data_IF_077092339993
#
_entry.id   IF_077092339993
#
_cell.length_a   1.000
_cell.length_b   1.000
_cell.length_c   1.000
_cell.angle_alpha   90.00
_cell.angle_beta   90.00
_cell.angle_gamma   90.00
#
_symmetry.space_group_name_H-M   'P 1'
#
loop_
_entity.id
_entity.type
_entity.pdbx_description
1 polymer ?
#
# COMPACT_ATOMS: atom_id res chain seq x y z
N UNK A 1 71.74 -38.36 6.37
CA UNK A 1 70.76 -38.63 6.56
C UNK A 1 69.61 -37.46 6.81
N UNK A 2 69.13 -36.79 6.03
CA UNK A 2 68.55 -35.84 6.51
C UNK A 2 66.61 -35.59 6.04
N UNK A 3 66.35 -35.99 7.06
CA UNK A 3 64.88 -36.11 7.51
C UNK A 3 64.07 -34.90 6.68
N UNK A 4 63.20 -35.41 5.69
CA UNK A 4 62.18 -34.34 4.89
C UNK A 4 61.25 -33.91 6.20
N UNK A 5 61.20 -32.64 6.36
CA UNK A 5 60.00 -32.00 7.61
C UNK A 5 59.00 -31.61 6.29
N UNK A 6 57.80 -32.38 6.13
CA UNK A 6 56.87 -31.62 5.80
C UNK A 6 55.78 -30.76 6.41
N UNK A 7 56.19 -30.12 6.07
CA UNK A 7 55.26 -28.58 6.92
C UNK A 7 54.05 -28.52 6.09
N UNK A 8 52.91 -29.40 6.80
CA UNK A 8 51.70 -28.96 6.57
C UNK A 8 51.10 -27.25 7.02
N UNK A 9 51.45 -26.44 6.20
CA UNK A 9 50.70 -25.20 6.31
C UNK A 9 49.12 -25.68 6.36
N UNK A 10 48.62 -25.35 7.62
CA UNK A 10 46.79 -25.74 7.77
C UNK A 10 47.31 -24.00 6.93
N UNK A 11 46.51 -23.61 5.82
CA UNK A 11 45.44 -22.49 5.84
C UNK A 11 44.01 -22.78 6.69
N UNK A 12 44.21 -22.28 7.35
CA UNK A 12 42.54 -21.76 7.68
C UNK A 12 41.89 -21.42 6.49
N UNK A 13 40.88 -21.95 6.04
CA UNK A 13 40.29 -21.73 5.20
C UNK A 13 39.37 -20.65 6.05
N UNK A 14 39.82 -19.38 5.95
CA UNK A 14 38.96 -17.57 6.18
C UNK A 14 38.20 -17.71 4.89
N UNK A 15 37.39 -18.35 5.22
CA UNK A 15 35.81 -18.06 4.44
C UNK A 15 35.70 -16.63 4.36
N UNK A 16 36.42 -15.80 3.82
CA UNK A 16 35.95 -14.36 3.65
C UNK A 16 34.31 -14.67 3.30
N UNK A 17 33.97 -14.20 4.53
CA UNK A 17 31.95 -14.80 4.57
C UNK A 17 31.82 -13.39 3.60
N UNK A 18 31.05 -13.69 2.37
CA UNK A 18 30.59 -12.18 1.62
C UNK A 18 30.04 -11.32 2.63
N UNK A 19 30.59 -10.49 2.75
CA UNK A 19 29.64 -9.46 3.56
C UNK A 19 28.39 -8.83 3.14
N UNK A 20 27.59 -9.34 4.03
CA UNK A 20 26.13 -9.35 3.31
C UNK A 20 25.98 -8.09 3.08
N UNK A 21 24.91 -7.84 1.75
CA UNK A 21 24.66 -6.18 1.37
C UNK A 21 23.35 -6.03 2.22
N UNK A 22 23.11 -5.20 2.54
CA UNK A 22 21.86 -5.42 3.46
C UNK A 22 21.25 -3.62 2.59
N UNK A 23 20.42 -3.49 2.53
CA UNK A 23 19.28 -2.37 1.95
C UNK A 23 18.70 -1.71 3.04
N UNK A 24 19.69 -0.22 3.33
CA UNK A 24 18.73 0.48 4.43
C UNK A 24 17.54 0.64 4.87
N UNK A 25 16.90 0.41 3.54
CA UNK A 25 15.21 -0.25 4.23
C UNK A 25 14.56 -1.06 4.58
N UNK A 26 15.54 -1.55 4.27
CA UNK A 26 15.49 -3.46 4.85
C UNK A 26 16.20 -3.23 6.73
N UNK A 27 16.53 -2.25 7.48
CA UNK A 27 16.66 -2.11 8.75
C UNK A 27 16.03 -1.57 9.01
N UNK A 28 16.04 -1.90 10.68
CA UNK A 28 15.54 -0.55 11.42
C UNK A 28 16.23 -0.27 12.85
N UNK A 29 16.32 0.85 13.69
CA UNK A 29 17.07 1.08 14.56
C UNK A 29 16.18 1.11 15.93
N UNK A 30 16.35 0.70 16.77
CA UNK A 30 15.77 0.10 18.39
C UNK A 30 16.91 0.04 19.03
N UNK A 31 16.89 1.10 20.46
CA UNK A 31 17.72 1.28 21.45
C UNK A 31 19.00 1.25 21.17
N UNK A 32 19.66 2.21 20.10
CA UNK A 32 20.75 2.34 18.96
C UNK A 32 21.43 0.79 18.71
N UNK A 33 20.29 -0.24 18.95
CA UNK A 33 20.82 -1.57 17.71
C UNK A 33 19.86 -1.43 16.42
N UNK A 34 20.83 -1.93 15.33
CA UNK A 34 19.85 -2.31 14.25
C UNK A 34 20.02 -3.59 13.84
N UNK A 35 18.52 -3.67 13.19
CA UNK A 35 18.12 -5.09 13.19
C UNK A 35 17.43 -4.87 11.36
N UNK A 36 17.77 -6.22 11.17
CA UNK A 36 16.86 -6.61 9.69
C UNK A 36 15.42 -6.62 10.34
N UNK A 37 14.82 -5.68 8.99
CA UNK A 37 13.36 -5.81 9.21
C UNK A 37 12.50 -7.11 8.82
N UNK A 38 12.01 -7.13 9.94
CA UNK A 38 11.07 -9.17 9.43
C UNK A 38 12.08 -10.20 10.28
N UNK A 39 13.48 -9.51 10.74
CA UNK A 39 14.04 -10.78 11.60
C UNK A 39 13.87 -10.63 13.02
N UNK A 40 14.28 -11.42 13.91
CA UNK A 40 15.56 -11.13 15.27
C UNK A 40 16.82 -10.88 15.20
N UNK A 41 17.35 -11.05 13.89
CA UNK A 41 18.56 -11.00 13.44
C UNK A 41 19.03 -9.77 13.39
N UNK A 42 20.01 -9.92 14.14
CA UNK A 42 21.05 -8.46 14.09
C UNK A 42 21.54 -7.87 13.26
N UNK A 43 21.53 -6.51 12.30
CA UNK A 43 21.79 -6.21 11.15
C UNK A 43 23.48 -6.73 11.18
N UNK A 44 23.77 -7.04 10.20
CA UNK A 44 25.58 -7.44 10.21
C UNK A 44 25.66 -7.81 8.78
N UNK A 45 26.54 -6.48 8.43
CA UNK A 45 26.78 -6.35 6.78
C UNK A 45 27.19 -5.07 6.54
N UNK A 46 27.55 -4.84 4.96
CA UNK A 46 27.93 -3.48 4.71
C UNK A 46 26.41 -2.89 4.29
N UNK A 47 25.80 -2.02 4.26
CA UNK A 47 24.36 -1.30 4.44
C UNK A 47 24.78 -0.59 3.15
N UNK A 48 23.87 -0.39 2.01
CA UNK A 48 23.60 0.66 1.43
C UNK A 48 22.28 0.89 0.90
N UNK A 49 22.07 1.82 0.03
CA UNK A 49 21.14 2.75 -0.36
C UNK A 49 21.27 2.03 -1.98
N UNK A 50 19.73 1.92 -2.73
CA UNK A 50 19.67 1.34 -3.39
C UNK A 50 18.38 2.51 -3.90
N UNK A 51 18.60 3.03 -5.51
CA UNK A 51 17.93 3.58 -5.85
C UNK A 51 18.43 3.22 -7.37
N UNK A 52 17.28 3.24 -8.57
CA UNK A 52 16.96 2.03 -9.90
C UNK A 52 18.48 2.17 -10.35
N UNK A 53 19.57 3.02 -10.74
CA UNK A 53 20.61 2.66 -11.34
C UNK A 53 21.53 3.19 -10.14
N UNK A 54 21.45 3.73 -8.63
CA UNK A 54 22.74 3.46 -7.97
C UNK A 54 22.89 3.10 -6.90
N UNK A 55 23.42 2.21 -6.63
CA UNK A 55 24.01 1.43 -5.32
C UNK A 55 25.16 2.39 -4.48
N UNK A 56 24.53 3.38 -3.56
CA UNK A 56 25.17 3.95 -2.56
C UNK A 56 25.77 2.97 -1.29
N UNK A 57 26.68 3.00 -1.14
CA UNK A 57 27.42 2.44 0.67
C UNK A 57 27.44 3.52 1.31
N UNK A 58 27.04 3.47 2.68
CA UNK A 58 26.60 3.80 3.28
C UNK A 58 27.13 3.91 4.71
N UNK A 59 27.67 2.53 4.92
CA UNK A 59 28.71 2.04 6.19
C UNK A 59 28.58 1.11 6.46
N UNK A 60 28.76 0.16 7.54
CA UNK A 60 28.81 -0.81 8.12
C UNK A 60 28.40 -1.07 9.06
N UNK A 61 27.46 -2.14 9.25
CA UNK A 61 26.59 -2.49 10.53
C UNK A 61 27.33 -4.03 10.98
N UNK A 62 28.10 -3.84 12.58
CA UNK A 62 28.38 -5.14 13.08
C UNK A 62 28.07 -5.30 14.21
N UNK A 63 26.71 -6.84 14.50
CA UNK A 63 26.20 -6.45 15.28
C UNK A 63 25.43 -5.82 15.92
N UNK A 64 24.47 -4.60 15.06
CA UNK A 64 23.97 -4.23 15.23
C UNK A 64 24.23 -2.60 15.55
N UNK A 65 25.64 -2.40 15.62
CA UNK A 65 26.38 -1.12 15.80
C UNK A 65 26.95 -0.78 14.37
N UNK A 66 26.35 0.55 14.20
CA UNK A 66 27.78 1.66 13.25
C UNK A 66 28.91 1.16 13.46
N UNK A 67 29.61 0.74 12.37
CA UNK A 67 31.07 0.82 12.96
C UNK A 67 31.61 1.80 11.44
N UNK A 68 33.06 2.28 12.40
CA UNK A 68 33.55 3.55 11.23
C UNK A 68 32.94 4.46 11.14
N UNK A 69 33.24 5.54 9.65
CA UNK A 69 32.35 6.23 8.84
C UNK A 69 31.40 5.94 8.75
N UNK A 70 30.42 6.73 9.02
CA UNK A 70 28.75 6.58 7.87
C UNK A 70 29.06 7.78 7.10
N UNK A 71 28.44 7.29 6.08
CA UNK A 71 27.86 8.55 5.25
C UNK A 71 26.99 8.87 5.69
N UNK A 72 26.97 10.01 6.46
CA UNK A 72 25.89 10.19 7.25
C UNK A 72 24.63 11.66 5.97
N UNK A 73 23.43 11.35 5.54
CA UNK A 73 23.40 12.66 4.95
C UNK A 73 22.37 13.47 4.91
N UNK A 74 22.93 14.75 5.24
CA UNK A 74 21.99 15.89 5.34
C UNK A 74 20.68 15.94 5.10
N UNK A 75 19.90 16.10 6.19
CA UNK A 75 18.85 16.10 5.57
C UNK A 75 18.19 17.13 4.99
N UNK A 76 17.30 17.20 4.03
CA UNK A 76 17.21 18.85 3.25
C UNK A 76 16.74 19.38 3.66
N UNK A 77 16.78 20.26 4.89
CA UNK A 77 16.34 20.75 5.27
C UNK A 77 17.57 21.55 6.44
N UNK A 78 18.64 21.52 6.00
CA UNK A 78 19.76 22.51 6.32
C UNK A 78 19.62 23.51 5.31
N UNK A 79 19.18 24.55 6.07
CA UNK A 79 19.31 25.99 4.84
C UNK A 79 20.49 26.34 4.47
N UNK A 80 21.06 26.32 3.07
CA UNK A 80 22.05 26.93 2.99
C UNK A 80 21.69 28.39 3.01
N UNK A 81 22.07 29.30 3.46
CA UNK A 81 21.74 30.71 3.70
C UNK A 81 22.97 31.14 2.52
N UNK A 82 22.71 31.67 1.35
CA UNK A 82 23.48 32.46 0.39
C UNK A 82 22.45 33.10 -0.20
N UNK A 83 22.26 34.46 0.86
CA UNK A 83 22.46 35.94 0.36
C UNK A 83 21.40 35.87 -1.32
N UNK A 84 19.95 36.93 -0.89
CA UNK A 84 19.66 38.15 -1.82
C UNK A 84 19.79 37.52 -3.05
N UNK A 85 18.68 37.28 -4.01
CA UNK A 85 18.17 38.10 -4.98
C UNK A 85 17.02 38.67 -5.10
N UNK A 86 15.90 39.87 -4.85
CA UNK A 86 15.27 39.96 -5.00
C UNK A 86 14.00 39.68 -6.76
N UNK A 87 13.16 39.11 -6.12
CA UNK A 87 12.29 40.01 -7.35
C UNK A 87 10.88 39.19 -6.98
N UNK A 88 10.02 40.21 -6.92
CA UNK A 88 8.57 40.79 -6.73
C UNK A 88 7.40 39.41 -6.86
N UNK A 89 6.33 39.42 -5.59
CA UNK A 89 4.94 39.49 -5.80
C UNK A 89 4.59 39.52 -7.23
N UNK A 90 3.61 38.80 -7.42
CA UNK A 90 2.27 38.41 -8.29
C UNK A 90 2.44 37.35 -9.81
N UNK A 91 1.13 36.85 -9.50
CA UNK A 91 0.55 36.11 -10.76
C UNK A 91 1.06 35.05 -11.21
N UNK A 92 0.14 34.10 -11.56
CA UNK A 92 0.65 32.76 -12.47
C UNK A 92 1.46 31.76 -11.72
N UNK A 93 0.50 30.84 -11.54
CA UNK A 93 0.67 29.41 -12.66
C UNK A 93 0.11 28.23 -11.87
N UNK A 94 -1.32 27.92 -12.29
CA UNK A 94 -1.76 26.52 -12.51
C UNK A 94 -1.09 25.73 -13.10
N UNK A 95 0.23 25.07 -12.56
CA UNK A 95 0.65 24.22 -12.62
C UNK A 95 -0.19 22.66 -12.29
N UNK A 96 -1.04 22.54 -12.36
CA UNK A 96 -1.43 20.85 -12.74
C UNK A 96 0.20 20.01 -13.28
N UNK A 97 0.94 19.26 -12.26
CA UNK A 97 1.89 18.54 -13.20
C UNK A 97 1.32 17.61 -13.57
N UNK A 98 0.79 17.55 -14.66
CA UNK A 98 0.60 16.59 -15.60
C UNK A 98 1.76 15.60 -15.87
N UNK A 99 1.64 14.38 -15.21
CA UNK A 99 2.65 13.36 -15.17
C UNK A 99 2.39 12.88 -16.75
N UNK A 100 2.89 13.08 -17.76
CA UNK A 100 2.76 12.59 -19.26
C UNK A 100 3.16 11.22 -19.33
N UNK A 101 3.92 10.44 -18.09
CA UNK A 101 4.07 9.22 -18.75
C UNK A 101 3.79 8.17 -17.80
N UNK A 102 3.47 6.71 -18.05
CA UNK A 102 3.25 5.76 -17.44
C UNK A 102 3.84 5.78 -15.96
N UNK A 103 2.66 5.59 -15.08
CA UNK A 103 3.18 5.87 -13.68
C UNK A 103 2.99 3.97 -13.28
N UNK A 104 3.60 3.68 -11.91
CA UNK A 104 3.86 2.32 -11.58
C UNK A 104 3.41 2.71 -10.42
N UNK A 105 2.32 2.24 -9.46
CA UNK A 105 2.20 1.83 -7.79
C UNK A 105 2.29 0.57 -7.17
N UNK A 106 3.26 0.52 -6.30
CA UNK A 106 3.93 -0.82 -5.43
C UNK A 106 2.87 -0.58 -4.53
N UNK A 107 2.23 -1.64 -3.71
CA UNK A 107 1.41 -1.67 -2.51
C UNK A 107 1.58 -2.88 -2.18
N UNK A 108 2.46 -2.40 -0.30
CA UNK A 108 2.54 -4.04 0.03
C UNK A 108 1.42 -3.50 1.95
N UNK A 109 1.32 -5.01 1.85
CA UNK A 109 0.05 -5.12 2.91
C UNK A 109 0.87 -6.18 3.78
N UNK A 110 0.97 -5.84 4.86
CA UNK A 110 0.89 -6.65 5.98
C UNK A 110 -0.75 -6.93 6.98
N UNK A 111 -0.45 -7.79 8.33
CA UNK A 111 -0.90 -8.07 9.18
C UNK A 111 0.08 -8.65 10.38
N UNK A 112 -0.92 -8.21 11.07
CA UNK A 112 -0.05 -8.52 12.57
C UNK A 112 -0.35 -9.74 13.33
N UNK A 113 0.63 -10.61 13.39
CA UNK A 113 0.54 -12.18 13.86
C UNK A 113 1.20 -11.58 15.60
N UNK A 114 0.62 -12.29 16.50
CA UNK A 114 1.30 -12.33 17.99
C UNK A 114 1.98 -13.50 17.89
N UNK A 115 3.13 -13.17 18.69
CA UNK A 115 4.26 -14.21 18.84
C UNK A 115 5.03 -13.46 19.65
N UNK A 116 5.62 -15.05 20.75
CA UNK A 116 5.71 -14.86 22.03
C UNK A 116 5.38 -13.28 22.79
N UNK A 117 4.27 -12.73 23.04
CA UNK A 117 3.32 -11.99 23.49
C UNK A 117 3.65 -10.80 22.45
N UNK A 118 3.94 -10.62 21.37
CA UNK A 118 4.17 -9.10 21.21
C UNK A 118 3.51 -9.50 19.55
N UNK A 119 3.51 -7.83 18.89
CA UNK A 119 3.05 -8.37 17.80
C UNK A 119 3.78 -8.00 17.04
N UNK A 120 3.98 -9.10 16.10
CA UNK A 120 4.82 -8.47 14.77
C UNK A 120 4.24 -8.62 13.38
N UNK A 121 4.53 -7.97 12.57
CA UNK A 121 3.92 -7.36 11.41
C UNK A 121 4.40 -8.72 9.96
N UNK A 122 3.05 -8.95 9.33
CA UNK A 122 3.56 -10.43 8.18
C UNK A 122 3.03 -9.72 7.26
N UNK A 123 4.03 -9.81 5.91
CA UNK A 123 3.37 -9.30 4.79
C UNK A 123 1.94 -10.65 4.38
N UNK A 124 1.14 -10.27 3.73
CA UNK A 124 -0.12 -10.99 3.45
C UNK A 124 0.14 -10.92 1.86
N UNK A 125 0.16 -9.39 1.41
CA UNK A 125 0.48 -9.48 -0.29
C UNK A 125 1.10 -8.06 -0.58
N UNK A 126 1.94 -8.38 -2.22
CA UNK A 126 2.02 -7.41 -2.57
C UNK A 126 1.68 -7.15 -4.22
N UNK A 127 1.23 -5.76 -4.34
CA UNK A 127 0.75 -5.51 -5.79
C UNK A 127 1.19 -4.78 -6.42
N UNK A 128 1.40 -4.80 -7.55
CA UNK A 128 2.11 -3.67 -8.97
C UNK A 128 1.27 -3.24 -9.58
N UNK A 129 0.88 -2.34 -10.10
CA UNK A 129 -0.07 -1.31 -10.49
C UNK A 129 0.02 -0.61 -11.81
N UNK A 130 0.52 -0.18 -12.64
CA UNK A 130 0.84 0.11 -13.69
C UNK A 130 -0.37 0.85 -14.26
N UNK A 131 0.02 2.17 -15.02
CA UNK A 131 -0.87 3.09 -15.44
C UNK A 131 -0.86 3.55 -17.06
N UNK A 132 -1.83 4.30 -17.45
CA UNK A 132 -1.41 4.77 -18.73
C UNK A 132 -1.22 6.21 -17.88
N UNK A 133 -0.69 7.24 -19.50
CA UNK A 133 -0.70 8.16 -19.56
C UNK A 133 -2.16 8.94 -18.59
N UNK A 134 -3.28 8.79 -18.99
CA UNK A 134 -4.45 9.07 -18.52
C UNK A 134 -4.96 8.43 -17.02
N UNK A 135 -3.86 7.95 -16.44
CA UNK A 135 -4.20 7.56 -15.23
C UNK A 135 -5.34 6.19 -15.10
N UNK A 136 -5.41 5.65 -16.52
CA UNK A 136 -6.07 4.45 -16.31
C UNK A 136 -4.98 3.20 -15.80
N UNK A 137 -5.89 2.39 -15.11
CA UNK A 137 -4.95 0.78 -14.83
C UNK A 137 -4.66 0.40 -15.88
N UNK A 138 -3.49 -0.26 -16.47
CA UNK A 138 -3.01 -1.26 -17.75
C UNK A 138 -3.07 -1.72 -17.37
N UNK A 139 -2.17 -2.62 -15.88
CA UNK A 139 -1.86 -3.90 -15.89
C UNK A 139 -1.66 -3.98 -13.84
N UNK A 140 -2.12 -4.80 -13.56
CA UNK A 140 -2.11 -5.56 -12.16
C UNK A 140 -1.64 -6.90 -11.98
N UNK A 141 -0.38 -7.02 -11.33
CA UNK A 141 0.15 -8.24 -10.93
C UNK A 141 -0.29 -8.23 -8.73
N UNK A 142 -0.61 -9.15 -8.43
CA UNK A 142 -1.07 -9.78 -6.93
C UNK A 142 -0.13 -10.80 -6.69
N UNK A 143 0.68 -10.89 -5.61
CA UNK A 143 1.31 -11.79 -5.24
C UNK A 143 1.02 -12.33 -3.55
N UNK A 144 0.32 -13.28 -3.43
CA UNK A 144 -0.28 -13.53 -2.11
C UNK A 144 1.19 -14.43 -1.54
N UNK A 145 1.29 -14.17 -0.34
CA UNK A 145 2.28 -14.95 1.05
C UNK A 145 1.76 -15.98 1.59
N UNK A 146 2.41 -16.76 1.99
CA UNK A 146 1.78 -17.89 3.02
C UNK A 146 2.46 -17.53 4.59
N UNK A 147 2.44 -18.53 5.25
CA UNK A 147 3.05 -18.24 6.27
C UNK A 147 4.45 -17.82 6.86
N UNK A 148 5.12 -18.46 5.82
CA UNK A 148 6.94 -18.24 5.30
C UNK A 148 7.04 -17.48 4.82
N UNK A 149 6.32 -16.30 4.32
CA UNK A 149 6.90 -15.43 3.71
C UNK A 149 7.30 -15.90 2.03
N UNK A 150 6.51 -17.33 1.76
CA UNK A 150 6.78 -17.30 0.28
C UNK A 150 5.65 -17.42 -0.89
N UNK A 151 5.81 -17.10 -1.68
CA UNK A 151 4.53 -16.82 -2.76
C UNK A 151 3.58 -18.10 -2.47
N UNK A 152 2.62 -18.01 -2.34
CA UNK A 152 1.75 -18.91 -2.58
C UNK A 152 0.55 -18.85 -3.83
N UNK A 153 0.55 -17.75 -4.51
CA UNK A 153 -0.37 -17.19 -5.92
C UNK A 153 0.42 -15.85 -5.99
N UNK A 154 0.88 -16.23 -7.43
CA UNK A 154 0.59 -14.80 -8.28
C UNK A 154 -0.69 -14.84 -9.15
N UNK A 155 -1.00 -13.81 -9.24
CA UNK A 155 -2.31 -13.49 -10.05
C UNK A 155 -1.71 -11.95 -11.33
N UNK A 156 -1.82 -12.43 -12.60
CA UNK A 156 -1.73 -11.20 -13.51
C UNK A 156 -2.83 -10.25 -13.52
N UNK A 157 -3.54 -9.41 -14.13
CA UNK A 157 -4.38 -8.98 -14.94
C UNK A 157 -3.97 -7.73 -16.23
N UNK A 158 -4.15 -7.76 -17.24
CA UNK A 158 -4.32 -6.80 -17.84
C UNK A 158 -5.93 -6.21 -18.55
N UNK A 159 -5.66 -4.83 -18.41
CA UNK A 159 -7.37 -4.09 -18.86
C UNK A 159 -7.20 -3.68 -20.23
N UNK A 160 -7.95 -3.41 -20.68
CA UNK A 160 -8.71 -2.77 -21.62
C UNK A 160 -9.86 -1.83 -21.86
N UNK A 161 -9.80 -0.90 -22.16
CA UNK A 161 -11.23 -0.38 -21.82
C UNK A 161 -11.83 0.43 -23.34
N UNK A 162 -13.23 -0.12 -23.29
CA UNK A 162 -13.48 0.43 -24.88
C UNK A 162 -14.77 1.96 -23.87
N UNK A 163 -14.23 2.66 -24.87
CA UNK A 163 -15.53 3.90 -24.72
C UNK A 163 -16.78 3.85 -25.20
N UNK A 164 -18.01 4.04 -25.10
CA UNK A 164 -19.19 4.55 -25.61
C UNK A 164 -19.21 5.99 -26.53
N UNK A 165 -20.38 5.78 -27.31
CA UNK A 165 -20.48 6.77 -28.29
C UNK A 165 -19.99 8.38 -27.37
N UNK A 166 -20.70 8.54 -26.24
CA UNK A 166 -20.56 9.57 -25.07
C UNK A 166 -19.24 10.03 -24.75
N UNK A 167 -18.23 9.01 -25.07
CA UNK A 167 -16.73 9.25 -24.84
C UNK A 167 -16.55 8.45 -23.66
N UNK A 168 -17.43 8.21 -22.18
CA UNK A 168 -17.44 7.60 -21.26
C UNK A 168 -17.04 6.22 -21.43
N UNK A 169 -16.39 5.51 -20.45
CA UNK A 169 -15.82 3.91 -20.88
C UNK A 169 -16.92 2.87 -20.37
N UNK A 170 -17.91 2.19 -21.47
CA UNK A 170 -18.61 1.59 -20.63
C UNK A 170 -18.46 0.17 -20.91
N UNK A 171 -16.87 0.03 -21.03
CA UNK A 171 -16.58 -1.63 -20.78
C UNK A 171 -15.51 -1.68 -20.23
N UNK A 172 -14.54 -2.04 -19.60
CA UNK A 172 -13.66 -2.85 -18.98
C UNK A 172 -13.87 -4.35 -19.57
N UNK A 173 -12.59 -4.61 -20.19
CA UNK A 173 -12.09 -6.10 -20.42
C UNK A 173 -10.59 -6.87 -20.02
N UNK A 174 -10.51 -7.86 -18.98
CA UNK A 174 -9.63 -8.43 -18.13
C UNK A 174 -9.09 -9.26 -18.54
N UNK A 175 -8.12 -9.58 -18.90
CA UNK A 175 -7.41 -10.48 -19.71
C UNK A 175 -6.45 -11.12 -18.20
N UNK A 176 -5.66 -12.53 -18.50
CA UNK A 176 -4.61 -12.71 -17.41
C UNK A 176 -3.54 -12.76 -18.46
N UNK A 177 -2.03 -13.31 -17.81
CA UNK A 177 -0.55 -13.03 -18.41
C UNK A 177 -0.35 -13.73 -19.56
N UNK A 178 -1.43 -14.86 -20.39
CA UNK A 178 -1.84 -15.17 -21.33
C UNK A 178 -2.62 -14.58 -22.72
N UNK A 179 -3.25 -13.37 -22.41
CA UNK A 179 -3.95 -12.96 -22.89
C UNK A 179 -5.39 -13.35 -23.13
N UNK A 180 -5.44 -14.35 -22.29
CA UNK A 180 -7.20 -15.04 -22.23
C UNK A 180 -7.84 -14.05 -21.64
N UNK A 181 -9.01 -14.11 -21.92
CA UNK A 181 -10.23 -13.18 -21.37
C UNK A 181 -10.62 -14.09 -19.35
N UNK A 182 -10.61 -12.76 -19.01
CA UNK A 182 -10.52 -13.80 -17.69
C UNK A 182 -12.46 -12.67 -17.58
N UNK A 183 -12.32 -11.85 -17.05
CA UNK A 183 -13.60 -10.93 -16.79
C UNK A 183 -14.28 -10.12 -17.78
N UNK A 184 -15.18 -9.35 -17.83
CA UNK A 184 -15.56 -8.22 -18.42
C UNK A 184 -16.59 -7.43 -16.91
N UNK A 185 -16.42 -6.52 -17.24
CA UNK A 185 -16.90 -5.27 -16.36
C UNK A 185 -18.30 -4.28 -17.59
N UNK A 186 -19.52 -4.18 -17.29
CA UNK A 186 -19.68 -3.21 -17.88
C UNK A 186 -20.11 -1.70 -16.93
N UNK A 187 -20.30 -0.68 -17.46
CA UNK A 187 -20.75 0.37 -16.42
C UNK A 187 -21.68 1.14 -17.09
N UNK A 188 -22.36 1.55 -16.42
CA UNK A 188 -24.02 2.32 -16.30
C UNK A 188 -23.87 3.79 -16.04
N UNK A 189 -24.55 4.51 -16.77
CA UNK A 189 -24.61 5.78 -16.30
C UNK A 189 -26.11 6.57 -16.83
N UNK A 190 -25.89 7.45 -15.86
CA UNK A 190 -27.47 8.39 -15.98
C UNK A 190 -27.60 9.54 -17.09
N UNK A 191 -28.74 10.11 -17.24
CA UNK A 191 -28.61 11.36 -18.22
C UNK A 191 -28.09 12.62 -17.72
N UNK A 192 -26.94 12.58 -16.06
CA UNK A 192 -25.92 13.73 -16.22
C UNK A 192 -24.77 12.82 -16.48
N UNK A 193 -24.23 11.85 -16.80
CA UNK A 193 -23.37 11.33 -16.93
C UNK A 193 -22.36 10.73 -15.51
N UNK A 194 -23.58 10.54 -14.14
CA UNK A 194 -23.20 9.50 -13.36
C UNK A 194 -23.30 8.59 -13.46
N UNK A 195 -22.27 7.98 -12.40
CA UNK A 195 -21.92 6.36 -12.64
C UNK A 195 -22.77 5.60 -11.81
N UNK A 196 -23.86 4.90 -12.15
CA UNK A 196 -24.57 4.58 -11.60
C UNK A 196 -25.66 3.18 -11.36
N UNK A 197 -24.19 2.06 -11.94
CA UNK A 197 -23.75 0.96 -12.30
C UNK A 197 -22.90 -0.09 -12.50
N UNK A 198 -22.55 -0.92 -11.97
CA UNK A 198 -21.33 -1.87 -12.82
C UNK A 198 -22.04 -3.36 -12.57
N UNK A 199 -21.83 -3.82 -13.46
CA UNK A 199 -21.91 -5.60 -13.56
C UNK A 199 -20.72 -6.02 -14.06
N UNK A 200 -20.10 -7.00 -13.47
CA UNK A 200 -19.26 -7.69 -13.63
C UNK A 200 -19.87 -9.29 -14.08
N UNK A 201 -18.64 -9.52 -15.31
CA UNK A 201 -19.32 -11.09 -15.83
C UNK A 201 -18.02 -11.86 -16.02
N UNK A 202 -18.13 -12.94 -15.37
CA UNK A 202 -17.14 -14.00 -15.87
C UNK A 202 -16.57 -14.52 -17.90
N UNK A 203 -16.11 -15.80 -17.60
CA UNK A 203 -15.77 -15.99 -18.70
C UNK A 203 -17.21 -16.62 -19.78
N UNK A 204 -18.20 -17.28 -19.13
CA UNK A 204 -19.06 -17.66 -19.99
C UNK A 204 -20.11 -16.61 -20.02
N UNK A 205 -20.08 -15.30 -19.81
CA UNK A 205 -21.25 -14.56 -19.60
C UNK A 205 -21.51 -14.35 -18.52
N UNK A 206 -21.69 -15.11 -17.20
CA UNK A 206 -22.06 -15.19 -16.16
C UNK A 206 -21.63 -13.94 -15.68
N UNK A 207 -23.22 -13.63 -14.93
CA UNK A 207 -23.05 -11.83 -13.56
C UNK A 207 -22.42 -12.57 -12.49
N UNK A 208 -20.88 -12.33 -12.13
CA UNK A 208 -20.48 -12.57 -11.22
C UNK A 208 -20.76 -11.58 -9.87
N UNK A 209 -21.06 -10.47 -10.09
CA UNK A 209 -21.01 -9.31 -9.27
C UNK A 209 -22.06 -8.06 -9.64
N UNK A 210 -23.02 -7.66 -9.25
CA UNK A 210 -23.84 -6.26 -9.54
C UNK A 210 -23.83 -5.05 -8.71
N UNK A 211 -22.82 -4.09 -8.49
CA UNK A 211 -22.90 -2.86 -8.00
C UNK A 211 -23.90 -1.84 -7.97
N UNK A 212 -24.65 -1.27 -7.11
CA UNK A 212 -25.50 -0.22 -7.58
C UNK A 212 -25.20 1.20 -6.78
N UNK A 213 -25.19 2.54 -7.37
CA UNK A 213 -24.50 3.83 -6.73
C UNK A 213 -25.85 4.77 -6.91
N UNK A 214 -26.02 5.36 -5.64
CA UNK A 214 -26.36 6.15 -5.63
C UNK A 214 -25.87 7.61 -5.30
N UNK A 215 -26.40 9.04 -6.12
CA UNK A 215 -26.26 10.11 -5.12
C UNK A 215 -27.39 11.13 -4.50
N UNK A 216 -26.60 11.99 -3.55
CA UNK A 216 -27.73 13.12 -2.95
C UNK A 216 -28.12 14.16 -4.05
N UNK A 217 -28.82 14.70 -3.64
CA UNK A 217 -29.37 16.00 -4.06
C UNK A 217 -28.21 17.18 -5.06
N UNK A 218 -26.84 16.82 -4.14
CA UNK A 218 -25.47 17.63 -4.23
C UNK A 218 -24.75 17.27 -5.37
N UNK A 219 -25.01 15.47 -6.04
CA UNK A 219 -24.09 14.67 -6.86
C UNK A 219 -23.17 14.19 -5.56
N UNK A 220 -23.10 14.62 -4.66
CA UNK A 220 -22.04 13.42 -4.15
C UNK A 220 -22.66 12.01 -4.02
N UNK A 221 -21.29 11.22 -4.10
CA UNK A 221 -22.05 9.52 -3.62
C UNK A 221 -22.40 9.15 -2.57
N UNK A 222 -23.75 8.96 -2.75
CA UNK A 222 -24.68 8.81 -0.68
C UNK A 222 -24.54 7.32 -1.07
N UNK A 223 -24.66 6.59 -1.47
CA UNK A 223 -24.73 4.97 -1.49
C UNK A 223 -23.41 4.16 -2.42
N UNK A 224 -23.31 2.68 -2.11
CA UNK A 224 -23.43 1.56 -3.04
C UNK A 224 -23.59 0.25 -2.30
N UNK A 225 -24.02 -0.37 -2.90
CA UNK A 225 -24.96 -1.49 -2.77
C UNK A 225 -24.07 -2.52 -3.64
N UNK A 226 -23.59 -3.98 -3.16
CA UNK A 226 -23.28 -5.02 -4.01
C UNK A 226 -23.92 -5.72 -3.61
N UNK A 227 -23.90 -6.94 -4.72
CA UNK A 227 -24.75 -8.07 -5.20
C UNK A 227 -24.30 -9.09 -5.70
N UNK A 228 -24.76 -10.66 -5.32
CA UNK A 228 -24.07 -11.51 -5.89
C UNK A 228 -24.62 -12.06 -7.04
N UNK A 229 -23.70 -12.95 -8.00
CA UNK A 229 -24.72 -13.51 -8.22
C UNK A 229 -25.91 -13.89 -8.69
N UNK A 230 -26.52 -14.17 -7.79
CA UNK A 230 -27.85 -14.73 -7.49
C UNK A 230 -28.99 -13.30 -7.08
N UNK A 231 -28.31 -11.61 -7.05
CA UNK A 231 -28.99 -10.59 -6.91
C UNK A 231 -29.37 -10.90 -5.54
N UNK A 232 -28.56 -11.22 -4.80
CA UNK A 232 -28.96 -10.97 -3.41
C UNK A 232 -27.81 -10.22 -2.89
N UNK A 233 -28.17 -9.10 -2.06
CA UNK A 233 -27.52 -8.05 -1.33
C UNK A 233 -25.90 -8.73 -0.58
N UNK A 234 -25.31 -8.36 -0.54
CA UNK A 234 -23.85 -8.75 -0.11
C UNK A 234 -23.17 -8.19 0.92
N UNK A 235 -23.33 -6.42 0.79
CA UNK A 235 -23.55 -5.62 1.53
C UNK A 235 -23.26 -3.94 0.88
N UNK A 236 -23.32 -3.00 1.73
CA UNK A 236 -24.18 -2.04 1.42
C UNK A 236 -22.92 -0.93 2.17
N UNK A 237 -22.51 0.54 1.37
CA UNK A 237 -21.04 1.46 2.21
C UNK A 237 -22.83 2.62 1.77
N UNK A 238 -23.11 3.13 3.13
CA UNK A 238 -23.70 4.46 3.24
C UNK A 238 -22.41 5.27 3.24
N UNK A 239 -22.48 6.45 2.55
CA UNK A 239 -21.59 7.71 3.13
C UNK A 239 -22.09 9.41 3.36
N UNK A 240 -21.63 9.74 4.37
CA UNK A 240 -21.98 11.10 4.82
C UNK A 240 -20.66 12.10 4.64
N UNK A 241 -21.19 13.35 4.46
CA UNK A 241 -20.60 14.11 4.29
C UNK A 241 -20.41 15.35 5.41
N UNK A 242 -19.16 16.35 5.70
CA UNK A 242 -19.48 17.60 6.38
C UNK A 242 -20.09 18.50 5.32
N UNK A 243 -20.31 20.12 5.89
CA UNK A 243 -20.52 20.93 4.90
C UNK A 243 -19.49 21.25 3.65
N UNK A 244 -18.25 21.30 4.07
CA UNK A 244 -17.31 21.19 3.32
C UNK A 244 -17.18 20.00 2.04
N UNK A 245 -17.80 19.45 2.21
CA UNK A 245 -17.83 17.71 1.00
C UNK A 245 -16.81 17.16 1.74
N UNK A 246 -16.33 16.81 2.53
CA UNK A 246 -15.28 15.90 3.25
C UNK A 246 -16.63 14.95 3.77
N UNK A 247 -15.61 13.68 3.53
CA UNK A 247 -16.47 12.48 4.00
C UNK A 247 -16.34 12.28 5.59
N UNK A 248 -16.96 12.46 6.56
CA UNK A 248 -16.48 12.63 7.82
C UNK A 248 -17.41 10.93 8.44
N UNK A 249 -18.25 10.53 7.58
CA UNK A 249 -18.71 9.24 8.15
C UNK A 249 -19.11 8.22 6.98
N UNK A 250 -18.83 7.15 7.30
CA UNK A 250 -19.53 5.76 6.37
C UNK A 250 -20.07 4.63 7.34
N UNK A 251 -21.28 4.01 6.67
CA UNK A 251 -22.00 3.10 7.33
C UNK A 251 -21.86 1.81 6.43
N UNK A 252 -20.82 0.53 6.58
CA UNK A 252 -21.11 -0.89 5.80
C UNK A 252 -22.03 -1.37 6.68
N UNK A 253 -22.86 -1.65 6.17
CA UNK A 253 -24.00 -3.02 6.32
C UNK A 253 -23.25 -4.33 5.20
N UNK A 254 -23.07 -5.29 6.58
CA UNK A 254 -22.64 -6.88 5.40
C UNK A 254 -23.97 -7.78 5.69
N UNK A 255 -24.37 -8.30 4.63
CA UNK A 255 -25.95 -9.30 4.82
C UNK A 255 -25.80 -10.80 4.40
N UNK A 256 -25.66 -11.47 5.81
CA UNK A 256 -25.40 -12.83 5.55
C UNK A 256 -27.01 -13.67 5.46
N UNK A 257 -27.58 -14.34 4.29
CA UNK A 257 -28.17 -15.48 4.33
C UNK A 257 -28.12 -16.58 5.54
N UNK A 258 -27.19 -16.37 5.76
CA UNK A 258 -26.64 -17.83 6.60
C UNK A 258 -27.22 -17.74 8.36
N UNK A 259 -27.15 -16.77 8.74
CA UNK A 259 -26.83 -16.31 10.08
C UNK A 259 -27.99 -14.92 10.28
N UNK A 260 -28.65 -14.88 9.76
CA UNK A 260 -29.55 -13.38 9.82
C UNK A 260 -28.92 -12.40 10.92
N UNK A 261 -27.74 -12.34 10.68
CA UNK A 261 -27.05 -11.46 11.32
C UNK A 261 -26.61 -10.43 10.04
N UNK A 262 -27.13 -8.67 10.57
CA UNK A 262 -27.18 -7.98 9.43
C UNK A 262 -25.69 -7.03 10.92
N UNK A 263 -24.53 -7.30 10.54
CA UNK A 263 -23.48 -6.25 10.95
C UNK A 263 -23.43 -5.21 10.34
N UNK A 264 -23.16 -4.04 11.10
CA UNK A 264 -22.41 -2.83 11.10
C UNK A 264 -21.63 -2.65 11.42
N UNK A 265 -20.83 -1.29 10.66
CA UNK A 265 -19.47 -0.94 10.99
C UNK A 265 -19.76 0.57 10.43
N UNK A 266 -19.66 1.16 11.47
CA UNK A 266 -19.96 2.81 11.44
C UNK A 266 -18.03 3.35 11.15
N UNK A 267 -17.39 3.74 10.52
CA UNK A 267 -16.28 4.75 10.70
C UNK A 267 -16.55 6.03 10.50
N UNK A 268 -15.89 6.85 11.21
CA UNK A 268 -15.45 8.43 11.07
C UNK A 268 -14.24 8.71 10.66
N UNK A 269 -14.55 10.05 9.86
CA UNK A 269 -13.29 10.39 9.83
C UNK A 269 -12.77 11.45 10.10
N UNK A 270 -11.43 11.80 10.30
CA UNK A 270 -10.89 13.13 10.64
C UNK A 270 -9.88 13.68 9.40
N UNK A 271 -9.92 14.85 9.53
CA UNK A 271 -8.77 15.56 8.24
C UNK A 271 -7.88 16.69 8.69
N UNK A 272 -7.06 16.89 8.08
CA UNK A 272 -6.07 17.66 8.26
C UNK A 272 -6.59 19.34 7.62
N UNK A 273 -5.53 20.24 8.34
CA UNK A 273 -6.31 21.83 7.41
C UNK A 273 -5.95 21.97 5.92
N UNK A 274 -5.67 21.03 5.30
CA UNK A 274 -6.17 20.69 3.70
C UNK A 274 -6.37 19.93 3.02
N UNK A 275 -7.49 19.07 4.34
CA UNK A 275 -8.71 18.31 3.88
C UNK A 275 -8.46 17.19 3.54
N UNK A 276 -6.42 16.83 3.93
CA UNK A 276 -6.52 15.27 3.62
C UNK A 276 -6.56 14.25 4.95
N UNK A 277 -7.23 13.13 4.45
CA UNK A 277 -7.89 12.32 5.69
C UNK A 277 -6.48 11.70 6.44
N UNK A 278 -6.38 11.89 7.69
CA UNK A 278 -5.26 11.73 8.74
C UNK A 278 -6.19 10.61 9.51
N UNK A 279 -7.01 10.03 9.71
CA UNK A 279 -7.94 9.01 10.68
C UNK A 279 -8.92 8.55 10.00
N UNK A 280 -8.62 7.46 10.68
CA UNK A 280 -10.12 6.34 10.08
C UNK A 280 -10.42 5.77 11.64
N UNK A 281 -11.91 5.63 12.42
CA UNK A 281 -11.82 4.99 13.76
C UNK A 281 -13.39 4.64 13.30
N UNK A 282 -13.64 3.32 14.43
CA UNK A 282 -15.08 3.02 14.73
C UNK A 282 -14.76 2.24 16.24
N UNK A 283 -15.68 1.67 17.12
CA UNK A 283 -15.66 1.12 17.97
C UNK A 283 -14.70 -0.19 18.66
N UNK A 284 -13.69 -0.31 17.08
CA UNK A 284 -12.54 -1.47 17.39
C UNK A 284 -11.33 -1.04 16.89
N UNK A 285 -11.26 -0.28 15.77
CA UNK A 285 -10.15 0.02 14.94
C UNK A 285 -9.65 1.22 14.92
N UNK A 286 -8.79 1.96 15.27
CA UNK A 286 -8.17 3.15 14.15
C UNK A 286 -7.22 3.13 13.38
N UNK A 287 -7.34 3.27 12.33
CA UNK A 287 -6.46 3.31 11.23
C UNK A 287 -5.50 4.89 10.93
N UNK A 288 -4.36 5.18 11.24
CA UNK A 288 -3.52 6.39 11.04
C UNK A 288 -3.19 6.31 9.01
N UNK A 289 -3.51 7.65 8.59
CA UNK A 289 -3.04 7.82 7.20
C UNK A 289 -1.80 8.44 6.93
N UNK A 290 -0.38 8.40 6.78
CA UNK A 290 0.70 9.15 6.49
C UNK A 290 0.97 9.24 5.11
N UNK A 291 1.33 10.75 5.24
CA UNK A 291 1.83 11.01 3.65
C UNK A 291 3.17 11.57 3.19
N UNK A 292 3.81 10.88 2.36
CA UNK A 292 5.15 11.57 1.95
C UNK A 292 5.08 12.95 1.01
N UNK A 293 4.90 14.28 1.19
CA UNK A 293 4.87 15.51 0.64
C UNK A 293 3.01 15.45 0.54
N UNK A 294 2.49 14.67 -1.00
CA UNK A 294 0.96 15.05 -1.38
C UNK A 294 0.53 13.48 -1.64
N UNK A 295 0.98 12.63 -1.36
CA UNK A 295 1.16 11.32 -1.68
C UNK A 295 0.88 10.44 -0.43
N UNK A 296 -0.04 9.70 -0.49
CA UNK A 296 -0.31 8.68 0.51
C UNK A 296 0.62 8.06 0.63
N UNK A 297 0.97 7.48 1.78
CA UNK A 297 2.55 6.82 1.81
C UNK A 297 2.38 5.26 2.96
N UNK A 298 1.35 5.82 3.71
CA UNK A 298 1.39 4.08 4.71
C UNK A 298 -0.11 4.72 5.25
N UNK A 299 -1.09 3.17 5.43
CA UNK A 299 -1.88 3.04 6.25
C UNK A 299 -1.47 2.57 7.54
N UNK A 300 -1.43 2.69 8.88
CA UNK A 300 -1.68 1.76 9.92
C UNK A 300 -2.28 1.86 10.77
N UNK A 301 -3.09 0.60 10.56
CA UNK A 301 -4.60 0.16 12.27
C UNK A 301 -4.32 -0.31 12.86
N UNK A 302 -4.81 -0.35 14.42
CA UNK A 302 -4.73 -0.63 15.46
C UNK A 302 -5.84 -0.76 15.99
N UNK A 303 -5.78 -1.76 17.23
CA UNK A 303 -6.91 -2.26 17.76
C UNK A 303 -7.18 -1.15 18.72
N UNK A 304 -8.56 -0.79 18.85
CA UNK A 304 -8.92 -0.11 20.20
C UNK A 304 -9.16 -0.98 20.95
N UNK A 305 -7.98 -0.34 22.28
CA UNK A 305 -7.91 -0.71 23.69
C UNK A 305 -9.32 -1.41 24.14
N UNK A 306 -9.26 -2.88 24.47
CA UNK A 306 -10.14 -4.05 25.14
C UNK A 306 -9.70 -3.83 26.46
N UNK A 307 -10.32 -3.07 27.49
CA UNK A 307 -9.97 -2.92 28.39
C UNK A 307 -8.74 -3.41 29.69
N UNK A 308 -8.25 -3.34 29.19
CA UNK A 308 -6.52 -3.63 30.00
C UNK A 308 -5.51 -3.09 30.05
N UNK A 309 -5.32 -2.87 31.46
CA UNK A 309 -4.50 -2.14 32.12
C UNK A 309 -3.13 -2.01 31.94
N UNK A 310 -2.67 -2.86 30.37
CA UNK A 310 -1.19 -2.78 29.95
C UNK A 310 -1.64 -2.26 28.15
N UNK A 311 -1.91 -0.98 27.72
CA UNK A 311 -2.62 -0.92 26.11
C UNK A 311 -1.22 -0.31 25.94
N UNK A 312 -0.27 -1.07 25.10
CA UNK A 312 0.08 -0.82 24.22
C UNK A 312 -0.13 -0.86 23.08
N UNK A 313 -0.93 -0.04 22.21
CA UNK A 313 -1.58 0.02 20.78
C UNK A 313 -0.97 -1.32 19.77
N UNK A 314 -2.19 -2.22 20.28
CA UNK A 314 -1.47 -3.53 19.48
C UNK A 314 -1.93 -3.10 17.64
N UNK A 315 -1.21 -2.80 17.05
CA UNK A 315 -1.00 -3.04 15.86
C UNK A 315 -1.55 -4.45 14.74
N UNK A 316 -2.42 -4.08 13.86
CA UNK A 316 -2.98 -5.07 13.63
C UNK A 316 -2.89 -5.25 12.02
N UNK A 317 -2.80 -3.64 11.00
CA UNK A 317 -2.45 -4.05 9.91
C UNK A 317 -1.79 -2.65 9.68
N UNK A 318 -0.81 -2.86 8.63
CA UNK A 318 0.67 -1.79 7.87
C UNK A 318 -0.14 -1.82 6.35
N UNK A 319 -0.26 -1.08 5.91
CA UNK A 319 -0.01 -1.01 4.11
C UNK A 319 0.46 0.30 3.81
N UNK A 320 1.60 -0.36 2.74
CA UNK A 320 2.54 0.85 2.35
C UNK A 320 2.20 1.44 0.93
N UNK A 321 2.41 2.50 0.24
CA UNK A 321 2.33 2.86 -1.08
C UNK A 321 3.41 3.03 -1.54
#
# INVERSE_FOLDING_TARGET
MAKLFLVTIFFPNILFAQQEKINIKNIFENNGLFYENFSEDVANGMVYQFDDDLELPLGLIKNGFKEGKWLEWADKNQKIKTEESLFNKKDDIKKKHSVNSPSSLEIINYISEIKYNKAVLKLIFSQVIHFDSSGSKMEESLKTYNQFGTVKRNTYRKYEYIKGLSGLIDKIIIFNDKNILIQKQLLNYDKNKMLIGKELFGIQDEIIDKTIYSYDSSGMLEKKINYDKKGKKNNSTTFNYDIAGNKNKELIQLFSSKLDLNHSIENYYSYDENGKVIKKENEHYITYYYYDQFLLAEESTYLVNSKSENDEDVILSKKIY
#
